data_IF_732719426115
#
_entry.id   IF_732719426115
#
_cell.length_a   1.000
_cell.length_b   1.000
_cell.length_c   1.000
_cell.angle_alpha   90.00
_cell.angle_beta   90.00
_cell.angle_gamma   90.00
#
_symmetry.space_group_name_H-M   'P 1'
#
loop_
_entity.id
_entity.type
_entity.pdbx_description
1 polymer ?
#
# COMPACT_ATOMS: atom_id res chain seq x y z
N UNK A 1 37.17 1.20 18.01
CA UNK A 1 36.12 1.62 17.77
C UNK A 1 35.57 0.66 16.53
N UNK A 2 34.96 -0.12 16.30
CA UNK A 2 34.65 -0.72 15.17
C UNK A 2 33.19 0.65 15.00
N UNK A 3 33.10 0.94 13.68
CA UNK A 3 31.91 1.45 13.51
C UNK A 3 31.16 0.51 13.34
N UNK A 4 29.74 1.09 14.15
CA UNK A 4 28.41 -0.28 13.77
C UNK A 4 28.12 0.34 12.79
N UNK A 5 28.48 -0.41 11.57
CA UNK A 5 27.50 0.03 10.45
C UNK A 5 26.54 0.41 10.29
N UNK A 6 25.35 1.41 9.82
CA UNK A 6 23.79 1.45 10.29
C UNK A 6 23.37 -0.20 9.93
N UNK A 7 23.02 -0.74 10.55
CA UNK A 7 21.93 -1.48 10.06
C UNK A 7 21.22 -1.28 9.46
N UNK A 8 21.07 -1.82 8.10
CA UNK A 8 19.92 -1.19 7.46
C UNK A 8 18.48 -2.02 7.88
N UNK A 9 17.86 -1.19 7.27
CA UNK A 9 16.48 -1.56 8.29
C UNK A 9 15.89 -2.51 6.85
N UNK A 10 15.72 -3.29 7.34
CA UNK A 10 14.91 -4.40 6.88
C UNK A 10 13.67 -3.94 6.20
N UNK A 11 13.55 -3.90 4.56
CA UNK A 11 12.29 -3.24 3.92
C UNK A 11 11.78 -4.70 4.55
N UNK A 12 10.16 -4.48 4.39
CA UNK A 12 9.24 -5.23 4.31
C UNK A 12 8.27 -4.87 3.34
N UNK A 13 7.42 -6.04 2.35
CA UNK A 13 6.44 -5.33 1.74
C UNK A 13 4.88 -6.24 2.46
N UNK A 14 4.11 -5.65 2.40
CA UNK A 14 2.58 -6.22 3.01
C UNK A 14 1.77 -6.23 1.79
N UNK A 15 1.26 -7.21 0.68
CA UNK A 15 0.33 -6.84 0.10
C UNK A 15 -0.82 -7.43 0.33
N UNK A 16 -1.76 -6.79 0.81
CA UNK A 16 -3.54 -7.15 0.40
C UNK A 16 -4.31 -7.28 -0.82
N UNK A 17 -4.78 -7.74 -1.08
CA UNK A 17 -5.90 -7.92 -2.16
C UNK A 17 -7.14 -8.45 -1.57
N UNK A 18 -8.29 -7.57 -1.66
CA UNK A 18 -9.54 -7.50 -1.35
C UNK A 18 -10.43 -7.30 -2.42
N UNK A 19 -10.90 -8.74 -2.91
CA UNK A 19 -11.30 -8.69 -4.52
C UNK A 19 -11.88 -10.04 -4.17
N UNK A 20 -13.08 -10.19 -5.52
CA UNK A 20 -13.44 -11.24 -5.24
C UNK A 20 -12.98 -12.86 -6.21
N UNK A 21 -13.13 -13.41 -5.59
CA UNK A 21 -12.01 -15.16 -6.01
C UNK A 21 -12.19 -15.22 -7.79
N UNK A 22 -12.95 -14.79 -8.70
CA UNK A 22 -13.15 -14.65 -9.88
C UNK A 22 -12.18 -13.53 -10.55
N UNK A 23 -11.93 -12.52 -9.99
CA UNK A 23 -11.32 -11.01 -10.55
C UNK A 23 -9.55 -11.05 -10.52
N UNK A 24 -8.87 -10.16 -11.41
CA UNK A 24 -7.48 -10.53 -12.29
C UNK A 24 -7.15 -10.08 -10.36
N UNK A 25 -6.24 -11.03 -10.62
CA UNK A 25 -5.35 -11.12 -8.96
C UNK A 25 -4.21 -10.20 -9.11
N UNK A 26 -4.14 -9.18 -9.11
CA UNK A 26 -2.99 -8.67 -9.63
C UNK A 26 -2.01 -8.14 -8.52
N UNK A 27 -2.51 -8.41 -7.20
CA UNK A 27 -1.39 -8.32 -5.65
C UNK A 27 -1.00 -9.23 -5.83
N UNK A 28 -1.46 -10.44 -6.14
CA UNK A 28 -0.60 -12.02 -6.28
C UNK A 28 0.82 -11.65 -7.21
N UNK A 29 0.39 -11.33 -8.71
CA UNK A 29 1.32 -11.00 -9.18
C UNK A 29 2.28 -10.32 -8.54
N UNK A 30 2.29 -9.13 -8.36
CA UNK A 30 3.34 -8.19 -7.68
C UNK A 30 3.59 -9.06 -6.92
N UNK A 31 3.19 -9.46 -5.90
CA UNK A 31 3.72 -10.25 -4.47
C UNK A 31 4.84 -10.96 -5.10
N UNK A 32 4.91 -11.81 -6.24
CA UNK A 32 5.94 -12.98 -6.60
C UNK A 32 6.62 -12.11 -7.53
N UNK A 33 7.04 -11.35 -8.16
CA UNK A 33 7.69 -10.65 -8.91
C UNK A 33 8.48 -9.90 -8.03
N UNK A 34 8.14 -9.54 -6.97
CA UNK A 34 8.80 -8.82 -5.80
C UNK A 34 9.81 -9.55 -4.85
N UNK A 35 8.82 -10.85 -4.37
CA UNK A 35 9.67 -11.72 -4.09
C UNK A 35 10.96 -13.03 -4.61
N UNK A 36 10.42 -12.43 -6.07
CA UNK A 36 12.11 -13.16 -7.35
C UNK A 36 12.99 -12.01 -7.89
N UNK A 37 12.68 -10.73 -7.34
CA UNK A 37 13.58 -9.56 -8.07
C UNK A 37 13.90 -8.30 -7.12
N UNK A 38 13.41 -8.14 -6.37
CA UNK A 38 13.88 -7.07 -5.34
C UNK A 38 15.08 -7.14 -4.51
N UNK A 39 16.35 -6.51 -4.88
CA UNK A 39 16.86 -6.69 -3.59
C UNK A 39 16.87 -6.06 -2.70
N UNK A 40 15.83 -5.02 -2.67
CA UNK A 40 16.04 -3.95 -1.82
C UNK A 40 14.83 -4.48 -0.61
N UNK A 41 13.76 -6.07 -1.32
CA UNK A 41 12.62 -5.89 -0.18
C UNK A 41 13.22 -7.16 0.47
N UNK A 42 13.24 -7.27 1.65
CA UNK A 42 13.65 -8.34 2.36
C UNK A 42 12.59 -9.81 2.73
N UNK A 43 11.05 -9.13 2.58
CA UNK A 43 10.30 -9.61 2.82
C UNK A 43 9.31 -9.38 2.27
N UNK A 44 8.27 -10.30 1.61
CA UNK A 44 6.99 -10.05 0.86
C UNK A 44 6.19 -11.05 1.81
N UNK A 45 4.97 -10.14 2.36
CA UNK A 45 3.72 -10.87 2.80
C UNK A 45 2.31 -10.98 1.82
N UNK A 46 1.68 -12.08 1.40
CA UNK A 46 0.57 -11.99 0.85
C UNK A 46 -0.69 -12.24 1.47
N UNK A 47 -2.09 -11.38 1.36
CA UNK A 47 -3.11 -11.67 2.05
C UNK A 47 -4.50 -10.97 1.17
N UNK A 48 -5.24 -12.31 1.45
CA UNK A 48 -6.28 -12.25 -0.01
C UNK A 48 -7.35 -12.40 0.70
N UNK A 49 -8.42 -11.68 0.91
CA UNK A 49 -9.76 -11.79 1.19
C UNK A 49 -10.55 -11.65 0.43
N UNK A 50 -12.22 -11.94 0.20
CA UNK A 50 -13.24 -11.55 -0.28
C UNK A 50 -14.27 -11.04 0.48
N UNK A 51 -13.62 -11.12 2.34
CA UNK A 51 -14.55 -10.60 3.47
C UNK A 51 -13.91 -9.59 4.32
N UNK A 52 -14.67 -9.15 4.45
CA UNK A 52 -14.52 -7.17 5.14
C UNK A 52 -14.01 -7.36 6.40
N UNK A 53 -14.50 -8.30 7.25
CA UNK A 53 -13.91 -8.86 8.80
C UNK A 53 -12.43 -9.26 8.53
N UNK A 54 -12.33 -10.39 7.71
CA UNK A 54 -10.48 -10.30 7.25
C UNK A 54 -9.94 -9.64 6.70
N UNK A 55 -9.82 -8.38 6.16
CA UNK A 55 -9.23 -8.06 5.72
C UNK A 55 -9.04 -6.80 6.91
N UNK A 56 -9.97 -6.44 7.81
CA UNK A 56 -9.92 -5.47 9.08
C UNK A 56 -9.17 -6.39 9.89
N UNK A 57 -9.45 -7.39 10.14
CA UNK A 57 -8.62 -8.14 11.41
C UNK A 57 -7.65 -8.35 10.76
N UNK A 58 -6.46 -8.81 9.57
CA UNK A 58 -5.40 -9.04 8.94
C UNK A 58 -4.66 -7.50 9.26
N UNK A 59 -5.34 -5.86 8.87
CA UNK A 59 -5.03 -4.98 9.19
C UNK A 59 -4.43 -4.73 10.42
N UNK A 60 -5.51 -4.97 11.51
CA UNK A 60 -5.19 -4.16 13.04
C UNK A 60 -4.53 -5.58 14.28
N UNK A 61 -5.09 -6.57 13.62
CA UNK A 61 -4.52 -7.82 13.89
C UNK A 61 -2.93 -8.04 13.80
N UNK A 62 -2.95 -9.17 12.59
CA UNK A 62 -2.31 -9.83 11.96
C UNK A 62 -1.06 -8.90 11.70
N UNK A 63 -0.97 -8.15 10.97
CA UNK A 63 0.03 -6.93 10.69
C UNK A 63 0.88 -6.85 11.63
N UNK A 64 0.74 -5.49 12.77
CA UNK A 64 1.51 -5.85 14.09
C UNK A 64 2.39 -7.02 14.33
N UNK A 65 1.73 -8.93 14.82
CA UNK A 65 2.26 -9.00 15.07
C UNK A 65 3.40 -10.14 13.94
N UNK A 66 3.34 -9.19 12.56
CA UNK A 66 4.05 -10.35 11.65
C UNK A 66 5.72 -9.02 11.55
N UNK A 67 5.32 -7.68 11.61
CA UNK A 67 6.28 -7.00 11.58
C UNK A 67 7.14 -6.99 12.63
N UNK A 68 8.44 -6.91 12.43
CA UNK A 68 9.88 -6.36 13.20
C UNK A 68 9.83 -5.39 13.87
N UNK A 69 10.69 -5.14 15.31
CA UNK A 69 10.84 -3.29 15.15
C UNK A 69 12.78 -3.06 14.70
N UNK A 70 12.93 -3.65 13.82
CA UNK A 70 13.84 -3.64 12.77
C UNK A 70 13.56 -3.37 11.75
N UNK A 71 12.41 -3.36 11.34
CA UNK A 71 11.33 -3.54 9.72
C UNK A 71 11.33 -2.16 9.76
N UNK A 72 11.44 -1.58 8.20
CA UNK A 72 10.38 -0.50 7.81
C UNK A 72 9.63 -1.34 6.71
N UNK A 73 7.88 -1.17 6.48
CA UNK A 73 6.90 -1.42 6.47
C UNK A 73 6.20 -1.00 5.57
N UNK A 74 5.89 -0.87 4.23
CA UNK A 74 4.56 -0.36 3.22
C UNK A 74 3.86 -2.03 3.07
N UNK A 75 1.98 -1.06 3.22
CA UNK A 75 1.10 -2.05 2.46
C UNK A 75 0.77 -1.30 1.76
N UNK A 76 0.32 -2.37 0.53
CA UNK A 76 0.00 -1.73 -0.76
C UNK A 76 -1.24 -2.81 -0.52
N UNK A 77 -2.70 -2.42 -1.03
CA UNK A 77 -4.01 -2.10 -1.00
C UNK A 77 -4.57 -2.91 -2.07
N UNK A 78 -5.06 -3.50 -3.05
CA UNK A 78 -5.63 -3.96 -4.34
C UNK A 78 -6.40 -4.11 -4.19
N UNK A 79 -7.40 -3.58 -4.67
CA UNK A 79 -8.84 -3.62 -4.35
C UNK A 79 -9.55 -3.09 -5.81
N UNK A 80 -11.27 -2.73 -5.17
CA UNK A 80 -11.62 -1.70 -5.83
C UNK A 80 -12.28 -0.70 -5.58
N UNK A 81 -12.77 0.16 -6.22
CA UNK A 81 -13.00 1.36 -5.05
C UNK A 81 -14.29 1.75 -5.76
N UNK A 82 -15.09 2.10 -4.78
CA UNK A 82 -16.78 2.87 -5.29
C UNK A 82 -16.70 4.45 -5.34
N UNK A 83 -16.89 5.15 -6.68
CA UNK A 83 -17.05 6.27 -6.99
C UNK A 83 -18.28 6.39 -6.19
N UNK A 84 -19.58 6.06 -5.79
CA UNK A 84 -20.54 6.28 -4.98
C UNK A 84 -20.34 5.89 -3.42
N UNK A 85 -19.09 5.43 -3.27
CA UNK A 85 -19.08 5.23 -1.74
C UNK A 85 -17.66 5.52 -1.48
N UNK A 86 -16.93 6.48 -0.36
CA UNK A 86 -16.02 6.78 0.32
C UNK A 86 -15.30 5.23 0.46
N UNK A 87 -14.60 4.50 0.11
CA UNK A 87 -14.44 3.43 0.72
C UNK A 87 -13.82 2.48 -0.35
N UNK A 88 -13.29 1.31 0.02
CA UNK A 88 -12.91 0.43 -1.07
C UNK A 88 -13.71 -1.17 -0.59
N UNK A 89 -13.55 -1.73 -2.17
CA UNK A 89 -14.67 -3.14 -1.87
C UNK A 89 -14.75 -3.80 -3.20
N UNK A 90 -15.75 -4.64 -3.24
CA UNK A 90 -16.02 -5.18 -4.00
C UNK A 90 -17.60 -5.07 -3.98
N UNK A 91 -18.51 -5.43 -5.37
CA UNK A 91 -19.93 -5.39 -4.91
C UNK A 91 -20.72 -6.06 -3.75
N UNK A 92 -20.34 -7.08 -3.02
CA UNK A 92 -20.95 -8.04 -2.03
C UNK A 92 -20.26 -7.19 -0.60
N UNK A 93 -19.54 -6.76 -0.53
CA UNK A 93 -18.86 -6.37 0.30
C UNK A 93 -17.69 -5.14 1.03
N UNK A 94 -17.69 -4.02 1.77
CA UNK A 94 -17.16 -2.24 1.42
C UNK A 94 -16.64 -2.09 2.75
N UNK A 95 -15.80 -1.93 2.93
CA UNK A 95 -14.86 -0.95 3.79
C UNK A 95 -15.01 0.60 3.92
N UNK A 96 -15.37 1.32 4.90
CA UNK A 96 -15.32 3.04 4.45
C UNK A 96 -13.94 3.65 4.38
N UNK A 97 -13.84 4.47 4.52
CA UNK A 97 -12.28 4.99 4.40
C UNK A 97 -12.07 5.31 6.59
N UNK A 98 -13.20 5.75 7.00
CA UNK A 98 -13.32 5.39 8.67
C UNK A 98 -12.84 4.30 8.79
N UNK A 99 -13.48 3.24 8.10
CA UNK A 99 -12.73 1.95 8.86
C UNK A 99 -11.65 1.57 8.62
N UNK A 100 -11.19 1.55 7.51
CA UNK A 100 -10.01 1.54 7.12
C UNK A 100 -8.95 2.34 7.72
N UNK A 101 -9.00 3.44 7.59
CA UNK A 101 -8.20 4.79 8.90
C UNK A 101 -8.32 3.96 10.28
N UNK A 102 -9.32 3.61 10.44
CA UNK A 102 -9.29 2.55 12.00
C UNK A 102 -8.70 1.71 12.37
N UNK A 103 -9.02 0.71 11.41
CA UNK A 103 -8.05 -0.84 10.99
C UNK A 103 -6.66 -0.55 11.27
N UNK A 104 -6.19 0.76 10.44
CA UNK A 104 -4.71 1.16 10.34
C UNK A 104 -4.17 1.56 11.57
N UNK A 105 -4.83 2.53 11.85
CA UNK A 105 -4.41 3.59 13.48
C UNK A 105 -4.23 2.61 14.53
N UNK A 106 -4.77 1.04 14.76
CA UNK A 106 -5.04 0.31 15.54
C UNK A 106 -4.00 -0.47 15.23
N UNK A 107 -3.57 -0.82 13.83
CA UNK A 107 -1.92 -1.57 13.80
C UNK A 107 -0.94 -0.48 14.20
N UNK A 108 -0.47 0.69 14.04
CA UNK A 108 -0.23 1.84 14.21
C UNK A 108 0.69 1.72 15.59
N UNK A 109 -0.83 1.83 16.43
CA UNK A 109 -0.56 1.72 18.01
C UNK A 109 0.36 0.63 18.48
N UNK A 110 0.61 -0.16 17.93
CA UNK A 110 1.22 -1.23 17.99
C UNK A 110 2.75 -1.30 17.01
N UNK A 111 3.66 -1.05 15.94
CA UNK A 111 4.09 -0.66 15.62
C UNK A 111 4.98 -0.02 16.04
N UNK A 112 5.95 0.46 16.09
CA UNK A 112 7.53 0.83 16.63
C UNK A 112 7.88 2.30 15.15
N UNK A 113 7.57 2.13 13.73
CA UNK A 113 7.45 2.67 12.86
C UNK A 113 6.17 3.11 12.13
N UNK A 114 6.00 4.56 11.81
CA UNK A 114 4.74 4.70 11.21
C UNK A 114 4.47 3.56 9.23
N UNK A 115 4.01 2.64 9.19
CA UNK A 115 4.07 2.30 7.77
C UNK A 115 3.79 3.00 6.62
N UNK A 116 4.11 2.58 5.56
CA UNK A 116 4.42 3.52 4.49
C UNK A 116 2.84 3.11 3.48
N UNK A 117 1.24 3.85 3.40
CA UNK A 117 0.42 3.04 2.74
C UNK A 117 0.39 3.21 1.26
N UNK A 118 0.14 2.18 0.53
CA UNK A 118 0.34 2.67 -1.17
C UNK A 118 -1.33 2.07 -0.93
N UNK A 119 -2.16 2.87 -1.96
CA UNK A 119 -3.65 2.44 -1.99
C UNK A 119 -4.05 2.85 -3.73
N UNK A 120 -4.56 1.63 -4.29
CA UNK A 120 -4.48 2.12 -5.80
C UNK A 120 -6.41 1.52 -5.90
N UNK A 121 -7.43 2.75 -5.96
CA UNK A 121 -8.58 1.81 -5.73
C UNK A 121 -9.53 3.28 -6.79
N UNK A 122 -10.73 3.06 -7.19
CA UNK A 122 -11.43 3.72 -7.41
C UNK A 122 -11.76 5.02 -6.72
N UNK A 123 -11.52 6.37 -7.07
CA UNK A 123 -11.67 6.99 -5.67
C UNK A 123 -10.44 7.31 -4.62
N UNK A 124 -9.56 6.03 -4.72
CA UNK A 124 -8.25 6.30 -3.89
C UNK A 124 -7.93 6.94 -2.98
N UNK A 125 -7.95 8.22 -3.87
CA UNK A 125 -7.24 9.56 -3.17
C UNK A 125 -8.04 9.96 -2.26
N UNK A 126 -9.34 10.12 -2.44
CA UNK A 126 -10.46 10.67 -1.07
C UNK A 126 -9.90 10.28 -0.15
N UNK A 127 -8.90 9.08 0.05
CA UNK A 127 -8.96 8.54 1.60
C UNK A 127 -7.87 9.28 2.41
N UNK A 128 -7.71 10.94 1.49
CA UNK A 128 -6.55 11.76 2.50
C UNK A 128 -7.64 12.39 2.92
N UNK A 129 -8.73 12.46 2.66
CA UNK A 129 -9.33 13.97 3.30
C UNK A 129 -10.15 12.92 4.60
N UNK A 130 -9.97 11.61 5.04
CA UNK A 130 -10.25 11.13 6.07
C UNK A 130 -8.85 11.32 7.30
N UNK A 131 -7.95 10.96 6.37
CA UNK A 131 -6.49 10.78 7.39
C UNK A 131 -6.29 12.37 7.78
N UNK A 132 -6.38 13.36 7.10
CA UNK A 132 -6.37 14.60 7.39
C UNK A 132 -7.23 15.66 8.26
N UNK A 133 -7.93 14.38 8.87
CA UNK A 133 -9.05 14.77 9.91
C UNK A 133 -8.56 14.65 11.64
N UNK A 134 -7.34 13.53 10.89
CA UNK A 134 -7.00 13.04 12.36
C UNK A 134 -5.95 13.92 13.57
N UNK A 135 -5.90 14.25 14.51
CA UNK A 135 -4.92 14.14 15.49
C UNK A 135 -3.48 13.96 14.97
N UNK A 136 -3.33 12.57 14.91
CA UNK A 136 -1.99 11.94 15.03
C UNK A 136 -2.12 11.39 13.54
N UNK A 137 -0.76 11.45 12.93
CA UNK A 137 -0.60 10.53 11.57
C UNK A 137 -0.55 8.63 11.64
N UNK A 138 -1.21 8.09 10.75
CA UNK A 138 -1.51 7.00 10.57
C UNK A 138 -0.35 6.07 9.86
N UNK A 139 0.80 7.19 8.93
CA UNK A 139 1.51 6.70 8.12
C UNK A 139 2.60 7.57 7.82
N UNK A 140 3.92 7.14 7.48
CA UNK A 140 4.97 8.16 7.37
C UNK A 140 4.38 8.87 6.16
N UNK A 141 3.73 7.86 5.23
CA UNK A 141 3.94 8.20 3.44
C UNK A 141 2.59 7.38 2.70
N UNK A 142 1.55 8.01 2.40
CA UNK A 142 0.60 7.99 1.33
C UNK A 142 0.84 7.92 0.29
N UNK A 143 0.89 7.09 -0.64
CA UNK A 143 0.75 7.06 -2.17
C UNK A 143 -0.30 6.72 -2.37
N UNK A 144 -1.18 7.21 -3.07
CA UNK A 144 -2.37 7.15 -3.85
C UNK A 144 -2.95 7.13 -4.73
N UNK A 145 -3.58 6.66 -5.86
CA UNK A 145 -4.05 6.90 -7.20
C UNK A 145 -5.86 6.32 -7.32
N UNK A 146 -6.31 6.95 -8.00
CA UNK A 146 -7.90 6.60 -8.78
C UNK A 146 -8.00 6.02 -9.81
N UNK A 147 -8.81 5.07 -9.66
CA UNK A 147 -8.83 4.13 -10.70
C UNK A 147 -8.00 3.45 -11.53
N UNK A 148 -6.69 3.59 -10.61
CA UNK A 148 -5.76 2.54 -11.28
C UNK A 148 -5.82 0.78 -11.29
N UNK A 149 -5.61 0.46 -12.48
CA UNK A 149 -5.79 -0.73 -12.45
C UNK A 149 -4.28 -1.00 -12.70
N UNK A 150 -3.47 -1.53 -11.49
CA UNK A 150 -2.05 -2.44 -11.75
C UNK A 150 -2.09 -3.76 -12.61
N UNK A 151 -2.21 -3.16 -14.06
CA UNK A 151 -2.53 -4.55 -15.28
C UNK A 151 -1.23 -3.93 -16.22
N UNK A 152 -0.81 -4.57 -16.77
CA UNK A 152 -0.10 -5.08 -18.11
C UNK A 152 1.35 -4.08 -17.58
N UNK A 153 1.60 -2.95 -18.72
CA UNK A 153 2.77 -1.98 -18.19
C UNK A 153 2.83 -0.79 -16.98
N UNK A 154 1.27 -1.01 -16.55
CA UNK A 154 1.86 -0.45 -15.18
C UNK A 154 2.05 -1.01 -13.73
N UNK A 155 1.48 -2.35 -14.15
CA UNK A 155 2.16 -3.84 -12.98
C UNK A 155 4.19 -3.45 -13.33
N UNK A 156 4.34 -3.08 -14.69
CA UNK A 156 5.92 -3.41 -14.68
C UNK A 156 6.45 -2.07 -14.22
N UNK A 157 5.73 -0.93 -14.25
CA UNK A 157 6.27 0.33 -13.85
C UNK A 157 6.39 0.58 -12.42
N UNK A 158 5.27 0.07 -12.06
CA UNK A 158 4.87 -0.73 -10.20
C UNK A 158 6.03 -1.11 -9.68
N UNK A 159 6.03 -2.23 -10.16
CA UNK A 159 7.36 -3.25 -10.09
C UNK A 159 8.80 -3.03 -9.91
N UNK A 160 9.19 -2.23 -11.34
CA UNK A 160 10.35 -1.33 -10.90
C UNK A 160 10.65 -0.49 -10.03
N UNK A 161 9.52 0.30 -9.93
CA UNK A 161 9.66 1.34 -8.67
C UNK A 161 10.40 0.70 -7.51
N UNK A 162 9.63 -0.38 -6.88
CA UNK A 162 9.73 -1.11 -5.56
C UNK A 162 10.96 -1.82 -5.46
N UNK A 163 11.38 -2.91 -7.19
CA UNK A 163 12.86 -2.93 -7.36
C UNK A 163 14.20 -2.43 -7.20
N UNK A 164 13.68 -0.82 -7.50
CA UNK A 164 15.19 0.00 -7.91
C UNK A 164 15.41 0.81 -6.49
N UNK A 165 14.15 1.40 -5.98
CA UNK A 165 14.00 2.26 -4.86
C UNK A 165 13.48 1.71 -3.33
N UNK A 166 13.33 0.51 -3.54
CA UNK A 166 12.77 -0.19 -2.22
C UNK A 166 11.01 0.01 -2.36
N UNK A 167 11.06 0.87 -1.07
CA UNK A 167 9.84 0.98 -0.21
C UNK A 167 9.01 2.38 -0.51
N UNK A 168 10.09 3.23 -0.40
CA UNK A 168 9.87 4.87 -0.81
C UNK A 168 9.89 5.22 -2.67
N UNK A 169 9.63 6.00 -3.15
CA UNK A 169 9.66 6.33 -4.34
C UNK A 169 10.13 7.60 -4.47
N UNK A 170 10.78 7.67 -4.48
CA UNK A 170 11.18 9.71 -4.89
C UNK A 170 10.41 10.18 -5.37
N UNK A 171 10.54 11.49 -6.38
CA UNK A 171 9.86 12.66 -6.99
C UNK A 171 9.93 12.09 -7.99
N UNK A 172 11.14 11.82 -8.74
CA UNK A 172 11.46 11.32 -10.04
C UNK A 172 10.68 9.71 -10.32
N UNK A 173 10.87 9.36 -9.40
CA UNK A 173 10.08 7.95 -9.76
C UNK A 173 8.75 7.94 -9.77
N UNK A 174 8.01 8.69 -8.87
CA UNK A 174 6.55 8.92 -9.01
C UNK A 174 6.02 9.98 -10.56
N UNK A 175 7.05 10.54 -10.74
CA UNK A 175 6.73 11.40 -12.07
C UNK A 175 6.85 10.33 -13.05
N UNK A 176 7.71 9.78 -13.42
CA UNK A 176 7.78 8.69 -14.34
C UNK A 176 6.44 7.38 -14.43
N UNK A 177 6.23 7.38 -13.33
CA UNK A 177 4.93 6.35 -12.56
C UNK A 177 3.74 7.09 -13.50
N UNK A 178 3.81 9.10 -13.11
CA UNK A 178 2.58 9.61 -13.64
C UNK A 178 2.92 10.16 -15.15
N UNK A 179 3.60 9.84 -15.66
CA UNK A 179 3.99 10.13 -17.12
C UNK A 179 2.99 8.94 -17.70
N UNK A 180 3.38 7.36 -17.44
CA UNK A 180 3.18 6.92 -17.85
C UNK A 180 1.43 6.39 -17.56
N UNK A 181 1.12 6.66 -16.90
CA UNK A 181 -0.61 6.69 -16.23
C UNK A 181 -1.01 8.00 -17.43
N UNK A 182 -0.47 8.92 -17.16
CA UNK A 182 -1.09 10.06 -18.48
C UNK A 182 -1.25 9.67 -19.79
N UNK A 183 0.07 8.71 -20.43
CA UNK A 183 0.07 8.01 -21.89
C UNK A 183 -1.54 7.27 -22.24
N UNK A 184 -2.49 6.95 -20.95
CA UNK A 184 -3.28 6.05 -20.68
C UNK A 184 -4.67 6.84 -20.38
N UNK A 185 -4.30 8.15 -20.04
CA UNK A 185 -5.62 8.47 -19.51
C UNK A 185 -5.94 8.36 -18.19
N UNK A 186 -5.02 7.81 -17.54
CA UNK A 186 -5.22 7.71 -16.18
C UNK A 186 -5.18 8.40 -15.48
N UNK A 187 -5.65 8.96 -13.85
CA UNK A 187 -5.25 10.11 -13.19
C UNK A 187 -3.73 9.80 -12.58
N UNK A 188 -3.47 10.82 -12.33
CA UNK A 188 -2.01 10.63 -11.29
C UNK A 188 -1.88 10.48 -9.90
N UNK A 189 -1.04 9.17 -9.81
CA UNK A 189 -0.76 9.16 -8.61
C UNK A 189 -0.09 9.88 -7.71
N UNK A 190 -0.85 10.19 -6.56
CA UNK A 190 -0.04 11.32 -5.37
C UNK A 190 1.07 10.50 -4.70
N UNK A 191 1.78 11.25 -3.90
CA UNK A 191 2.70 11.10 -2.67
C UNK A 191 2.24 12.03 -1.67
N UNK A 192 1.80 11.82 -0.67
CA UNK A 192 1.80 12.80 0.83
C UNK A 192 2.86 12.32 1.60
N UNK A 193 3.54 13.39 2.29
CA UNK A 193 4.55 12.80 3.03
C UNK A 193 3.87 13.55 4.62
N UNK A 194 3.33 12.67 5.79
CA UNK A 194 3.02 12.84 6.87
C UNK A 194 4.13 12.98 8.16
N UNK A 195 5.52 13.22 7.32
CA UNK A 195 6.53 13.58 8.47
C UNK A 195 6.30 13.66 10.05
N UNK A 196 6.59 12.36 10.71
CA UNK A 196 6.22 12.59 12.04
C UNK A 196 7.04 13.99 13.05
#
# INVERSE_FOLDING_TARGET
MIPKLPISKKKRLVIIQFLDENECKTGYVLANNIRQSSPFIGNVDYFSSSKKDEIINYISQDIPHIIREDEEVAVYIDTHGFSSCDGIGHKKDFISWDELVLAIKNAVNKLRTLPIIILTACNGISIKNTINQLDEPICSKLYAGDGIMLNGPVMGGFSRLLNESGLEFGEKELETLNEELAKRDNPPFICIDYKP
#
